data_IF_558938652582
#
_entry.id   IF_558938652582
#
_cell.length_a   1.000
_cell.length_b   1.000
_cell.length_c   1.000
_cell.angle_alpha   90.00
_cell.angle_beta   90.00
_cell.angle_gamma   90.00
#
_symmetry.space_group_name_H-M   'P 1'
#
loop_
_entity.id
_entity.type
_entity.pdbx_description
1 polymer ?
#
# COMPACT_ATOMS: atom_id res chain seq x y z
N UNK A 1 4.81 1.67 22.53
CA UNK A 1 5.00 3.28 21.70
C UNK A 1 4.31 4.06 21.76
N UNK A 2 4.27 5.14 21.61
CA UNK A 2 3.07 6.95 21.75
C UNK A 2 1.88 6.19 20.49
N UNK A 3 0.53 6.41 21.50
CA UNK A 3 -0.70 6.24 20.39
C UNK A 3 -1.00 7.37 19.64
N UNK A 4 -1.46 7.40 18.70
CA UNK A 4 -2.07 8.57 17.60
C UNK A 4 -0.97 8.67 16.78
N UNK A 5 0.36 8.56 16.41
CA UNK A 5 1.41 8.32 15.21
C UNK A 5 1.69 7.07 14.84
N UNK A 6 1.69 7.53 13.30
CA UNK A 6 2.78 6.65 12.63
C UNK A 6 3.70 6.49 12.92
N UNK A 7 4.20 5.14 13.07
CA UNK A 7 6.10 5.16 13.52
C UNK A 7 6.68 4.68 12.55
N UNK A 8 7.89 5.11 12.27
CA UNK A 8 8.39 4.90 10.90
C UNK A 8 9.51 4.50 11.32
N UNK A 9 10.37 3.19 10.92
CA UNK A 9 11.72 2.57 11.13
C UNK A 9 12.91 2.77 9.68
N UNK A 10 13.00 4.12 9.00
CA UNK A 10 13.26 4.22 7.99
C UNK A 10 14.80 3.43 7.56
N UNK A 11 14.96 2.84 6.74
CA UNK A 11 16.39 2.15 6.29
C UNK A 11 17.00 2.55 4.59
N UNK A 12 17.99 2.56 4.39
CA UNK A 12 17.89 2.71 2.69
C UNK A 12 17.45 1.86 2.30
N UNK A 13 17.59 0.60 2.59
CA UNK A 13 17.49 -0.59 1.16
C UNK A 13 15.70 -1.00 2.07
N UNK A 14 15.44 -0.26 3.52
CA UNK A 14 14.24 -1.30 3.80
C UNK A 14 14.06 -0.47 5.10
N UNK A 15 12.61 -0.62 5.24
CA UNK A 15 11.92 0.35 6.23
C UNK A 15 10.87 -0.63 6.90
N UNK A 16 10.48 -0.23 7.89
CA UNK A 16 9.10 -0.86 9.06
C UNK A 16 8.37 0.49 9.68
N UNK A 17 7.20 0.20 9.33
CA UNK A 17 6.00 1.14 9.89
C UNK A 17 5.27 0.53 10.72
N UNK A 18 5.10 1.18 11.57
CA UNK A 18 3.67 0.79 12.64
C UNK A 18 2.42 1.59 12.56
N UNK A 19 1.08 0.98 12.47
CA UNK A 19 -0.08 1.72 12.85
C UNK A 19 -1.09 1.21 13.85
N UNK A 20 -1.17 1.81 14.87
CA UNK A 20 -2.09 1.70 16.10
C UNK A 20 -3.31 1.55 15.53
N UNK A 21 -3.48 -0.04 16.43
CA UNK A 21 -4.93 -0.50 16.57
C UNK A 21 -5.93 -0.10 18.03
N UNK A 22 -7.37 -0.49 18.18
CA UNK A 22 -8.13 0.52 19.01
C UNK A 22 -7.69 -0.47 20.20
N UNK A 23 -7.63 -1.80 20.14
CA UNK A 23 -6.88 -2.38 21.11
C UNK A 23 -5.71 -1.74 21.92
N UNK A 24 -5.35 -0.93 21.47
CA UNK A 24 -3.72 -0.44 21.54
C UNK A 24 -2.36 -1.52 21.20
N UNK A 25 -2.55 -2.26 20.56
CA UNK A 25 -1.28 -2.79 20.06
C UNK A 25 -1.20 -2.26 18.58
N UNK A 26 -0.22 -2.47 17.97
CA UNK A 26 0.51 -2.07 16.73
C UNK A 26 0.61 -3.14 15.58
N UNK A 27 0.28 -2.73 14.56
CA UNK A 27 0.42 -3.81 13.22
C UNK A 27 1.66 -3.43 12.74
N UNK A 28 2.67 -3.87 12.90
CA UNK A 28 4.00 -3.44 11.74
C UNK A 28 4.45 -4.00 10.59
N UNK A 29 4.98 -3.08 9.47
CA UNK A 29 4.99 -3.58 8.05
C UNK A 29 6.41 -3.32 7.61
N UNK A 30 7.20 -4.51 7.71
CA UNK A 30 8.38 -4.55 7.34
C UNK A 30 8.65 -4.80 5.97
N UNK A 31 9.25 -3.49 4.75
CA UNK A 31 9.24 -3.23 3.67
C UNK A 31 10.65 -3.91 3.31
N UNK A 32 11.24 -4.76 2.24
CA UNK A 32 12.44 -5.36 2.20
C UNK A 32 12.54 -5.95 1.08
N UNK A 33 13.45 -5.68 0.32
CA UNK A 33 14.01 -6.96 -0.91
C UNK A 33 13.87 -8.42 -0.83
N UNK A 34 13.37 -9.30 -1.60
CA UNK A 34 12.98 -10.57 -1.85
C UNK A 34 14.52 -11.15 -0.96
N UNK A 35 15.38 -10.81 -1.69
CA UNK A 35 17.16 -11.56 -1.22
C UNK A 35 17.22 -11.33 -0.04
N UNK A 36 16.99 -10.36 0.05
CA UNK A 36 17.18 -9.94 2.12
C UNK A 36 16.53 -10.69 2.74
N UNK A 37 14.99 -11.21 2.80
CA UNK A 37 14.03 -11.82 3.27
C UNK A 37 15.13 -13.33 3.40
N UNK A 38 15.14 -13.51 1.96
CA UNK A 38 15.64 -15.15 1.92
C UNK A 38 16.93 -15.50 2.46
N UNK A 39 17.67 -14.45 2.89
CA UNK A 39 18.91 -14.59 3.78
C UNK A 39 18.80 -14.77 4.68
N UNK A 40 17.28 -14.74 5.59
CA UNK A 40 17.11 -14.98 7.15
C UNK A 40 16.51 -15.94 6.79
N UNK A 41 16.77 -17.15 7.34
CA UNK A 41 16.36 -18.49 7.37
C UNK A 41 15.96 -19.04 8.93
N UNK A 42 16.45 -18.77 10.25
CA UNK A 42 16.40 -19.34 11.84
C UNK A 42 16.01 -17.81 12.12
N UNK A 43 15.30 -18.20 13.11
CA UNK A 43 14.67 -17.34 14.29
C UNK A 43 15.97 -16.53 15.38
N UNK A 44 17.10 -16.91 14.94
CA UNK A 44 18.30 -16.61 15.48
C UNK A 44 18.39 -15.35 14.85
N UNK A 45 18.56 -15.86 13.43
CA UNK A 45 19.41 -14.68 12.49
C UNK A 45 17.97 -13.35 12.32
N UNK A 46 16.58 -13.71 12.77
CA UNK A 46 15.52 -12.91 12.80
C UNK A 46 15.93 -11.99 13.69
N UNK A 47 16.82 -12.24 15.12
CA UNK A 47 16.91 -11.51 16.50
C UNK A 47 18.22 -10.78 15.95
N UNK A 48 19.34 -11.33 15.20
CA UNK A 48 20.34 -10.54 14.89
C UNK A 48 20.15 -9.52 14.01
N UNK A 49 19.30 -9.75 12.69
CA UNK A 49 19.10 -8.63 12.03
C UNK A 49 18.02 -7.60 12.82
N UNK A 50 17.43 -7.74 13.36
CA UNK A 50 16.57 -6.75 14.02
C UNK A 50 17.30 -5.71 15.38
N UNK A 51 18.59 -6.78 15.76
CA UNK A 51 19.16 -6.48 16.90
C UNK A 51 20.27 -5.22 15.75
N UNK A 52 20.33 -5.59 14.86
CA UNK A 52 21.42 -4.65 14.10
C UNK A 52 20.60 -3.34 13.73
N UNK A 53 19.36 -3.66 13.00
CA UNK A 53 18.74 -2.18 12.47
C UNK A 53 17.47 -2.24 12.98
N UNK A 54 17.32 -2.85 14.30
CA UNK A 54 15.38 -2.29 14.64
C UNK A 54 15.44 -2.62 16.07
N UNK A 55 16.94 -1.93 16.78
CA UNK A 55 17.16 -2.76 18.15
C UNK A 55 15.78 -1.94 19.29
N UNK A 56 15.49 -1.00 19.13
CA UNK A 56 14.47 -0.81 20.01
C UNK A 56 13.14 -1.38 19.78
N UNK A 57 13.18 -2.35 18.55
CA UNK A 57 11.88 -2.82 17.74
C UNK A 57 11.65 -4.13 19.15
N UNK A 58 12.74 -4.85 19.77
CA UNK A 58 12.66 -6.33 19.95
C UNK A 58 12.02 -6.15 21.51
N UNK A 59 12.15 -5.40 22.07
CA UNK A 59 11.26 -5.35 23.55
C UNK A 59 9.96 -4.67 23.40
N UNK A 60 9.71 -4.32 22.31
CA UNK A 60 8.37 -3.83 22.04
C UNK A 60 7.83 -4.99 21.55
N UNK A 61 7.59 -5.79 20.53
CA UNK A 61 7.42 -6.84 19.92
C UNK A 61 7.28 -8.65 20.85
N UNK A 62 8.59 -8.25 21.30
CA UNK A 62 9.17 -9.63 22.16
C UNK A 62 9.78 -10.35 21.37
N UNK A 63 10.97 -11.09 21.73
CA UNK A 63 11.83 -12.02 20.98
C UNK A 63 10.96 -13.34 20.54
N UNK A 64 10.14 -13.84 20.75
CA UNK A 64 9.11 -15.10 20.86
C UNK A 64 7.99 -15.20 19.69
N UNK A 65 7.63 -13.89 19.99
CA UNK A 65 6.55 -13.32 18.87
C UNK A 65 7.19 -12.72 17.40
N UNK A 66 8.41 -12.08 17.70
CA UNK A 66 8.80 -11.77 16.37
C UNK A 66 9.78 -12.82 15.73
N UNK A 67 9.98 -14.10 16.64
CA UNK A 67 10.30 -15.50 16.09
C UNK A 67 9.38 -15.75 14.80
N UNK A 68 8.19 -16.39 15.54
CA UNK A 68 7.04 -17.07 15.23
C UNK A 68 6.72 -16.02 14.02
N UNK A 69 6.17 -14.99 14.13
CA UNK A 69 5.29 -14.29 13.32
C UNK A 69 6.11 -13.41 12.23
N UNK A 70 7.42 -13.53 12.15
CA UNK A 70 8.62 -13.35 10.92
C UNK A 70 8.14 -14.69 9.86
N UNK A 71 7.93 -15.71 10.20
CA UNK A 71 8.07 -17.19 9.37
C UNK A 71 6.53 -17.71 9.17
N UNK A 72 5.64 -16.71 9.87
CA UNK A 72 4.41 -17.31 10.27
C UNK A 72 4.03 -17.38 8.42
N UNK A 73 4.51 -16.30 7.45
CA UNK A 73 4.05 -16.26 6.60
C UNK A 73 5.26 -15.62 5.21
N UNK A 74 5.43 -16.18 4.18
CA UNK A 74 6.22 -15.84 3.63
C UNK A 74 6.12 -14.15 3.00
N UNK A 75 7.29 -13.63 2.60
CA UNK A 75 7.08 -12.02 2.17
C UNK A 75 5.92 -12.07 0.90
N UNK A 76 5.32 -10.97 0.85
CA UNK A 76 4.64 -10.46 0.08
C UNK A 76 4.96 -9.98 -0.97
N UNK A 77 4.45 -9.95 -2.41
CA UNK A 77 4.64 -9.43 -3.73
C UNK A 77 3.83 -8.02 -3.46
N UNK A 78 4.55 -7.02 -3.81
CA UNK A 78 3.80 -5.77 -4.07
C UNK A 78 3.55 -5.43 -5.67
N UNK A 79 2.92 -5.10 -6.41
CA UNK A 79 2.33 -4.91 -7.68
C UNK A 79 2.20 -3.44 -7.98
N UNK A 80 2.51 -2.34 -8.35
CA UNK A 80 1.63 -1.51 -9.63
C UNK A 80 1.60 -2.01 -11.10
N UNK A 81 -0.02 -1.68 -11.07
CA UNK A 81 -0.45 -1.67 -12.51
C UNK A 81 -0.97 -0.38 -12.91
N UNK A 82 -0.62 -0.13 -14.14
CA UNK A 82 -1.05 1.27 -14.65
C UNK A 82 -2.30 0.25 -15.76
N UNK A 83 -3.48 1.08 -16.20
CA UNK A 83 -3.77 0.96 -17.04
C UNK A 83 -4.90 1.85 -17.82
N UNK A 84 -5.41 1.87 -19.03
CA UNK A 84 -6.17 3.00 -19.85
C UNK A 84 -7.02 2.42 -20.77
N UNK A 85 -7.83 2.49 -21.37
CA UNK A 85 -8.90 3.26 -20.75
C UNK A 85 -9.32 2.51 -19.84
N UNK A 86 -10.00 2.97 -18.39
CA UNK A 86 -10.88 2.48 -17.31
C UNK A 86 -11.89 1.99 -17.59
N UNK A 87 -12.64 2.14 -19.40
CA UNK A 87 -13.90 1.59 -19.66
C UNK A 87 -14.04 0.84 -20.82
N UNK A 88 -15.33 -0.05 -21.19
CA UNK A 88 -15.77 -0.73 -22.80
C UNK A 88 -16.94 -0.20 -22.95
N UNK A 89 -16.69 0.77 -24.14
CA UNK A 89 -18.30 1.46 -24.36
C UNK A 89 -19.17 1.80 -23.14
N UNK A 90 -20.17 1.83 -23.27
CA UNK A 90 -21.20 1.85 -22.28
C UNK A 90 -21.70 0.82 -20.87
N UNK A 91 -20.49 -0.27 -20.89
CA UNK A 91 -21.27 -1.13 -20.20
C UNK A 91 -20.23 -1.95 -19.17
N UNK A 92 -18.99 -1.61 -19.22
CA UNK A 92 -18.23 -1.85 -18.12
C UNK A 92 -17.41 -1.05 -17.61
N UNK A 93 -17.10 -0.35 -16.43
CA UNK A 93 -15.83 0.13 -15.92
C UNK A 93 -15.08 -0.35 -14.70
N UNK A 94 -13.51 -0.05 -14.72
CA UNK A 94 -12.67 -0.37 -14.02
C UNK A 94 -12.54 0.95 -12.82
N UNK A 95 -12.55 0.42 -11.43
CA UNK A 95 -12.34 1.38 -10.45
C UNK A 95 -11.25 0.60 -9.57
N UNK A 96 -10.65 1.36 -8.31
CA UNK A 96 -9.76 0.83 -7.26
C UNK A 96 -8.28 0.68 -7.80
N UNK A 97 -8.10 -0.90 -7.01
CA UNK A 97 -7.18 -1.32 -7.53
C UNK A 97 -7.23 -2.43 -8.79
N UNK A 98 -8.84 -2.42 -9.53
CA UNK A 98 -8.47 -3.07 -10.82
C UNK A 98 -8.46 -2.08 -11.86
N UNK A 99 -8.44 -1.02 -11.74
CA UNK A 99 -7.75 0.33 -12.34
C UNK A 99 -6.42 0.58 -12.15
N UNK A 100 -5.98 0.91 -11.00
CA UNK A 100 -4.61 1.09 -10.54
C UNK A 100 -4.00 0.41 -9.17
N UNK A 101 -3.85 -0.73 -9.36
CA UNK A 101 -3.08 -1.41 -8.11
C UNK A 101 -1.50 -0.49 -8.21
N UNK A 102 -1.43 0.05 -6.82
CA UNK A 102 -0.28 0.88 -6.56
C UNK A 102 0.56 0.68 -5.30
N UNK A 103 1.64 0.74 -5.18
CA UNK A 103 2.79 0.62 -4.23
C UNK A 103 2.44 1.08 -2.72
N UNK A 104 2.25 0.65 -1.84
CA UNK A 104 1.90 1.22 -0.18
C UNK A 104 2.37 2.35 0.11
N UNK A 105 3.62 2.86 -0.53
CA UNK A 105 4.13 3.99 0.23
C UNK A 105 3.98 5.46 0.43
N UNK A 106 2.88 5.25 -0.46
CA UNK A 106 2.05 6.92 0.32
C UNK A 106 0.91 6.48 0.78
N UNK A 107 0.03 5.47 0.89
CA UNK A 107 -1.47 4.98 2.12
C UNK A 107 -2.69 5.94 1.53
N UNK A 108 -2.47 5.85 0.26
CA UNK A 108 -3.44 5.98 -0.89
C UNK A 108 -4.03 5.09 -1.60
N UNK A 109 -3.82 4.14 -1.89
CA UNK A 109 -4.57 2.92 -2.81
C UNK A 109 -5.93 3.10 -2.45
N UNK A 110 -6.48 2.82 -1.48
CA UNK A 110 -7.85 3.08 -0.36
C UNK A 110 -8.56 4.25 -0.86
N UNK A 111 -7.46 5.59 -0.66
CA UNK A 111 -8.24 6.68 -0.55
C UNK A 111 -8.50 6.90 -2.14
N UNK A 112 -7.67 6.47 -2.82
CA UNK A 112 -8.29 6.85 -4.50
C UNK A 112 -8.94 6.13 -5.09
N UNK A 113 -9.15 4.61 -4.43
CA UNK A 113 -10.38 4.08 -4.81
C UNK A 113 -11.25 4.58 -4.61
N UNK A 114 -11.44 5.13 -3.14
CA UNK A 114 -12.72 5.46 -2.82
C UNK A 114 -13.05 7.07 -3.62
N UNK A 115 -11.90 7.81 -3.86
CA UNK A 115 -12.36 8.92 -4.34
C UNK A 115 -12.60 8.64 -6.08
N UNK A 116 -12.41 7.44 -6.63
CA UNK A 116 -13.04 7.22 -7.60
C UNK A 116 -14.86 6.95 -7.97
N UNK A 117 -14.81 6.73 -6.74
CA UNK A 117 -16.51 6.67 -6.67
C UNK A 117 -17.20 7.47 -6.72
N UNK A 118 -16.49 8.56 -5.88
CA UNK A 118 -17.19 10.11 -5.49
C UNK A 118 -16.92 10.75 -6.71
N UNK A 119 -16.17 10.73 -7.96
CA UNK A 119 -15.87 11.49 -8.94
C UNK A 119 -16.89 10.76 -10.28
N UNK A 120 -16.83 9.16 -9.92
CA UNK A 120 -17.80 8.63 -11.15
C UNK A 120 -19.45 9.17 -10.50
N UNK A 121 -19.41 9.23 -9.11
CA UNK A 121 -20.90 9.85 -8.93
C UNK A 121 -21.55 11.12 -9.44
N UNK A 122 -20.46 12.24 -9.13
CA UNK A 122 -20.64 13.61 -9.78
C UNK A 122 -20.73 13.40 -11.11
N UNK A 123 -20.07 12.64 -12.15
CA UNK A 123 -19.97 12.45 -13.35
C UNK A 123 -21.46 12.22 -13.89
N UNK A 124 -21.74 10.78 -13.29
CA UNK A 124 -23.44 10.32 -13.46
C UNK A 124 -23.95 11.33 -13.13
N UNK A 125 -24.01 12.61 -12.24
CA UNK A 125 -25.08 13.68 -11.83
C UNK A 125 -25.34 14.55 -12.99
N UNK A 126 -24.30 14.82 -13.80
CA UNK A 126 -23.41 15.55 -14.82
C UNK A 126 -24.30 15.59 -16.17
N UNK A 127 -24.23 14.42 -15.88
CA UNK A 127 -24.68 13.60 -17.85
C UNK A 127 -26.15 12.57 -17.25
N UNK A 128 -26.50 13.29 -16.50
CA UNK A 128 -28.00 12.62 -16.12
C UNK A 128 -28.10 10.87 -16.22
N UNK A 129 -27.11 10.46 -15.87
CA UNK A 129 -26.58 9.05 -15.96
C UNK A 129 -26.74 8.19 -17.21
N UNK A 130 -26.47 9.26 -18.44
CA UNK A 130 -26.14 8.67 -20.09
C UNK A 130 -24.40 8.09 -19.61
N UNK A 131 -24.40 6.68 -19.50
CA UNK A 131 -23.71 5.99 -19.49
C UNK A 131 -22.66 6.23 -20.83
N UNK A 132 -23.22 6.58 -21.74
CA UNK A 132 -21.85 6.73 -23.49
C UNK A 132 -21.93 7.87 -23.32
N UNK A 133 -21.87 8.52 -22.62
CA UNK A 133 -21.26 10.05 -22.03
C UNK A 133 -20.16 9.79 -20.34
N UNK A 134 -20.89 9.16 -19.70
CA UNK A 134 -20.33 9.04 -18.06
C UNK A 134 -19.15 7.93 -18.39
N UNK A 135 -19.28 7.30 -18.66
CA UNK A 135 -17.50 6.41 -18.89
C UNK A 135 -16.44 7.00 -19.44
N UNK A 136 -17.03 7.45 -21.09
CA UNK A 136 -15.71 8.35 -21.26
C UNK A 136 -15.14 9.79 -20.84
N UNK A 137 -15.86 10.29 -19.65
CA UNK A 137 -15.58 10.93 -19.03
C UNK A 137 -14.94 11.03 -18.23
N UNK A 138 -15.70 9.97 -17.72
CA UNK A 138 -14.80 9.41 -16.29
C UNK A 138 -13.24 8.31 -16.21
N UNK A 139 -13.22 8.21 -17.59
CA UNK A 139 -11.84 7.87 -17.65
C UNK A 139 -10.76 9.07 -17.85
N UNK A 140 -11.32 10.12 -18.94
CA UNK A 140 -10.38 11.28 -19.20
C UNK A 140 -10.34 12.42 -18.13
N UNK A 141 -11.31 12.23 -16.98
CA UNK A 141 -10.83 12.53 -15.69
C UNK A 141 -9.83 12.15 -15.12
N UNK A 142 -10.22 10.67 -14.87
CA UNK A 142 -9.91 10.16 -13.54
C UNK A 142 -8.45 9.39 -13.64
N UNK A 143 -8.10 8.71 -15.03
CA UNK A 143 -7.01 7.85 -15.23
C UNK A 143 -5.56 9.31 -15.01
N UNK A 144 -5.77 10.50 -15.34
CA UNK A 144 -4.24 11.23 -14.96
C UNK A 144 -3.77 11.26 -13.51
N UNK A 145 -5.11 11.35 -12.99
CA UNK A 145 -5.19 11.68 -11.27
C UNK A 145 -4.51 10.68 -10.98
N UNK A 146 -5.28 9.18 -10.84
CA UNK A 146 -4.93 7.57 -10.63
C UNK A 146 -3.26 7.36 -10.77
N UNK A 147 -2.71 7.74 -12.64
CA UNK A 147 -1.59 7.60 -13.18
C UNK A 147 -0.58 8.53 -12.12
N UNK A 148 -0.89 10.12 -11.91
CA UNK A 148 -0.18 10.63 -10.89
C UNK A 148 0.11 9.76 -9.32
N UNK A 149 -0.89 9.25 -8.81
CA UNK A 149 -0.94 8.57 -7.36
C UNK A 149 0.52 7.96 -7.29
N UNK A 150 0.03 7.13 -8.55
CA UNK A 150 0.91 5.79 -8.80
C UNK A 150 2.52 6.02 -8.59
N UNK A 151 2.50 7.21 -9.14
CA UNK A 151 4.22 7.66 -9.60
C UNK A 151 4.79 7.90 -8.46
N UNK A 152 3.91 9.02 -7.89
CA UNK A 152 4.23 9.07 -6.39
C UNK A 152 4.08 8.19 -5.38
N UNK A 153 3.82 7.29 -5.64
CA UNK A 153 4.03 6.19 -4.52
C UNK A 153 5.09 5.78 -4.91
N UNK A 154 5.55 4.98 -6.24
CA UNK A 154 6.63 4.50 -6.67
C UNK A 154 7.97 5.75 -6.67
N UNK A 155 7.62 6.98 -6.14
CA UNK A 155 8.82 7.46 -6.20
C UNK A 155 9.41 7.61 -4.52
N UNK A 156 7.91 7.71 -4.00
CA UNK A 156 8.33 7.33 -2.27
C UNK A 156 8.70 5.88 -2.33
N UNK A 157 9.02 5.17 -3.11
CA UNK A 157 9.68 4.16 -2.87
C UNK A 157 11.25 3.89 -3.13
N UNK A 158 11.39 4.74 -3.92
CA UNK A 158 12.53 5.23 -4.67
C UNK A 158 13.33 6.05 -3.72
N UNK A 159 13.17 7.14 -3.15
CA UNK A 159 13.89 8.01 -2.28
C UNK A 159 13.32 6.98 -0.59
#
# INVERSE_FOLDING_TARGET
>A
MKPNYLHIWPRNTFMMIALPNLDKTFTCTLFMPFEEFEKITTGDEVIEFFQKYFPDTIPLIGVDALKRDYFRLPAQAMVSVKCSPYHIGSKCVLMGDAAHAVVPFYGQGMNAGFEDCIVFDEIMEKFNEDFSAVLPEYTRVRVPDDHAIADLAMYNYIE
#
